data_IF_475472760530
#
_entry.id   IF_475472760530
#
_cell.length_a   1.000
_cell.length_b   1.000
_cell.length_c   1.000
_cell.angle_alpha   90.00
_cell.angle_beta   90.00
_cell.angle_gamma   90.00
#
_symmetry.space_group_name_H-M   'P 1'
#
loop_
_entity.id
_entity.type
_entity.pdbx_description
1 polymer ?
#
# COMPACT_ATOMS: atom_id res chain seq x y z
N UNK A 1 -13.23 10.01 3.02
CA UNK A 1 -12.70 9.25 3.39
C UNK A 1 -13.00 7.44 3.53
N UNK A 2 -12.42 6.54 2.71
CA UNK A 2 -13.29 5.50 2.93
C UNK A 2 -12.16 4.54 3.77
N UNK A 3 -11.18 5.10 3.97
CA UNK A 3 -9.85 4.33 5.48
C UNK A 3 -10.48 4.70 6.68
N UNK A 4 -11.36 4.07 7.26
CA UNK A 4 -11.62 4.25 9.04
C UNK A 4 -11.32 3.40 10.05
N UNK A 5 -10.72 2.43 9.50
CA UNK A 5 -10.10 1.59 10.33
C UNK A 5 -8.59 1.92 10.46
N UNK A 6 -8.44 1.89 11.80
CA UNK A 6 -6.88 2.72 12.90
C UNK A 6 -6.37 1.40 13.58
N UNK A 7 -5.24 0.61 13.45
CA UNK A 7 -4.66 -0.42 14.60
C UNK A 7 -4.08 0.26 16.25
N UNK A 8 -4.65 -0.85 16.70
CA UNK A 8 -4.33 0.05 18.01
C UNK A 8 -2.65 0.32 18.34
N UNK A 9 -1.85 1.18 18.87
CA UNK A 9 -0.80 1.61 18.80
C UNK A 9 0.06 0.37 19.60
N UNK A 10 -0.72 0.00 20.68
CA UNK A 10 0.21 -1.18 21.82
C UNK A 10 0.50 -2.56 20.90
N UNK A 11 -0.47 -2.93 20.17
CA UNK A 11 -0.73 -4.41 19.70
C UNK A 11 -0.04 -3.88 18.28
N UNK A 12 0.41 -2.77 17.67
CA UNK A 12 1.01 -2.49 16.33
C UNK A 12 2.83 -2.48 16.52
N UNK A 13 3.21 -1.65 18.04
CA UNK A 13 4.57 -1.64 18.60
C UNK A 13 5.01 -2.83 19.17
N UNK A 14 3.92 -3.96 19.49
CA UNK A 14 4.98 -5.44 19.71
C UNK A 14 4.94 -6.15 18.86
N UNK A 15 4.40 -5.14 18.01
CA UNK A 15 4.70 -6.42 16.18
C UNK A 15 5.73 -6.02 16.05
N UNK A 16 5.70 -4.62 15.35
CA UNK A 16 7.00 -3.72 14.52
C UNK A 16 7.54 -3.11 15.44
N UNK A 17 8.52 -3.71 15.98
CA UNK A 17 9.87 -3.04 16.64
C UNK A 17 10.42 -2.24 15.93
N UNK A 18 10.86 -0.68 16.87
CA UNK A 18 11.37 0.20 16.09
C UNK A 18 13.01 0.13 16.35
N UNK A 19 14.04 -0.27 15.25
CA UNK A 19 15.71 -0.42 15.68
C UNK A 19 16.51 0.39 15.95
N UNK A 20 15.42 1.75 15.86
CA UNK A 20 16.08 3.01 16.40
C UNK A 20 17.34 3.60 15.68
N UNK A 21 17.17 3.79 14.59
CA UNK A 21 18.09 4.09 13.29
C UNK A 21 18.12 5.72 13.24
N UNK A 22 19.19 5.99 14.19
CA UNK A 22 19.65 7.71 13.90
C UNK A 22 19.55 8.25 12.97
N UNK A 23 18.77 9.44 12.97
CA UNK A 23 18.63 10.47 11.67
C UNK A 23 20.20 11.29 11.86
N UNK A 24 20.74 11.09 10.55
CA UNK A 24 22.04 11.52 10.20
C UNK A 24 21.99 12.73 9.25
N UNK A 25 21.04 12.55 8.42
CA UNK A 25 20.64 13.75 6.92
C UNK A 25 19.61 14.56 7.12
N UNK A 26 19.46 15.69 6.58
CA UNK A 26 18.95 16.44 6.76
C UNK A 26 17.50 16.52 6.50
N UNK A 27 17.39 15.60 5.03
CA UNK A 27 16.23 15.67 4.41
C UNK A 27 15.95 13.98 3.41
N UNK A 28 16.29 12.92 4.64
CA UNK A 28 16.57 11.77 4.44
C UNK A 28 16.55 11.26 5.79
N UNK A 29 15.05 10.43 6.05
CA UNK A 29 15.23 9.78 7.24
C UNK A 29 14.98 7.96 7.20
N UNK A 30 15.76 7.45 7.58
CA UNK A 30 15.00 5.86 7.37
C UNK A 30 14.46 5.71 8.94
N UNK A 31 13.16 5.17 9.23
CA UNK A 31 13.20 3.98 10.12
C UNK A 31 12.72 2.82 9.75
N UNK A 32 13.29 1.41 10.78
CA UNK A 32 13.52 0.44 10.39
C UNK A 32 12.71 -0.50 11.49
N UNK A 33 11.76 -1.44 10.95
CA UNK A 33 11.02 -1.97 12.11
C UNK A 33 11.35 -3.34 11.83
N UNK A 34 11.46 -4.18 12.81
CA UNK A 34 11.47 -5.46 12.86
C UNK A 34 10.33 -6.42 13.41
N UNK A 35 9.73 -7.45 12.70
CA UNK A 35 9.06 -7.80 13.11
C UNK A 35 9.08 -8.80 14.12
N UNK A 36 7.73 -8.87 15.56
CA UNK A 36 7.93 -10.28 16.12
C UNK A 36 6.66 -11.23 16.08
N UNK A 37 7.46 -11.79 15.30
CA UNK A 37 6.54 -13.55 14.60
C UNK A 37 5.34 -14.04 15.68
N UNK A 38 5.72 -13.51 17.44
CA UNK A 38 5.23 -13.90 18.50
C UNK A 38 3.80 -12.93 18.61
N UNK A 39 4.17 -11.93 17.87
CA UNK A 39 2.77 -10.58 18.40
C UNK A 39 2.34 -10.31 17.31
N UNK A 40 1.85 -11.27 16.39
CA UNK A 40 1.61 -11.05 15.24
C UNK A 40 -0.04 -11.78 16.06
N UNK A 41 -0.32 -12.66 16.46
CA UNK A 41 -1.54 -13.33 17.12
C UNK A 41 -2.35 -12.12 17.67
N UNK A 42 -2.42 -11.69 18.56
CA UNK A 42 -3.08 -10.46 19.05
C UNK A 42 -3.16 -9.48 17.84
N UNK A 43 -2.60 -9.14 17.22
CA UNK A 43 -2.91 -7.64 15.93
C UNK A 43 -3.94 -8.57 14.89
N UNK A 44 -3.98 -9.79 14.70
CA UNK A 44 -3.93 -10.27 13.35
C UNK A 44 -5.59 -10.01 13.04
N UNK A 45 -6.51 -9.91 13.69
CA UNK A 45 -7.81 -9.72 12.89
C UNK A 45 -7.85 -7.90 13.46
N UNK A 46 -7.33 -7.37 13.86
CA UNK A 46 -7.39 -5.63 13.82
C UNK A 46 -6.66 -5.49 11.97
N UNK A 47 -5.67 -6.01 11.68
CA UNK A 47 -4.72 -6.09 10.56
C UNK A 47 -5.68 -6.50 9.30
N UNK A 48 -6.26 -7.65 9.68
CA UNK A 48 -6.96 -8.20 8.65
C UNK A 48 -8.28 -7.24 8.19
N UNK A 49 -8.50 -6.79 9.37
CA UNK A 49 -10.17 -5.66 9.46
C UNK A 49 -9.41 -4.49 8.48
N UNK A 50 -8.40 -3.83 8.97
CA UNK A 50 -7.70 -2.80 8.14
C UNK A 50 -7.58 -3.04 6.70
N UNK A 51 -6.73 -4.31 6.35
CA UNK A 51 -6.22 -4.34 5.05
C UNK A 51 -8.17 -4.56 4.24
N UNK A 52 -8.93 -5.31 4.79
CA UNK A 52 -10.20 -5.39 4.47
C UNK A 52 -10.79 -4.23 3.54
N UNK A 53 -10.51 -3.15 4.12
CA UNK A 53 -11.03 -1.77 3.65
C UNK A 53 -10.93 -1.48 2.10
N UNK A 54 -9.91 -1.48 1.90
CA UNK A 54 -8.99 -1.73 0.53
C UNK A 54 -9.82 -2.75 -0.25
N UNK A 55 -9.62 -3.97 0.31
CA UNK A 55 -9.87 -5.21 -0.43
C UNK A 55 -11.40 -5.64 -0.85
N UNK A 56 -12.28 -4.59 0.15
CA UNK A 56 -13.93 -4.25 0.08
C UNK A 56 -14.27 -3.69 -1.06
N UNK A 57 -13.35 -2.48 -1.00
CA UNK A 57 -13.10 -1.04 -2.31
C UNK A 57 -13.00 -2.06 -3.79
N UNK A 58 -11.90 -2.49 -4.02
CA UNK A 58 -11.63 -3.21 -5.42
C UNK A 58 -13.17 -4.41 -5.33
N UNK A 59 -13.40 -5.20 -4.63
CA UNK A 59 -14.66 -6.06 -4.65
C UNK A 59 -15.54 -5.39 -5.13
N UNK A 60 -15.95 -4.23 -4.67
CA UNK A 60 -17.16 -3.42 -4.75
C UNK A 60 -16.78 -3.19 -6.78
N UNK A 61 -15.73 -2.44 -6.95
CA UNK A 61 -15.01 -1.91 -8.18
C UNK A 61 -15.37 -3.17 -9.21
N UNK A 62 -14.85 -4.52 -8.98
CA UNK A 62 -15.16 -5.77 -9.82
C UNK A 62 -16.15 -6.44 -10.03
N UNK A 63 -17.36 -5.87 -9.08
CA UNK A 63 -18.84 -5.91 -9.32
C UNK A 63 -19.44 -4.89 -9.85
N UNK A 64 -19.09 -3.70 -10.20
CA UNK A 64 -19.35 -2.81 -10.67
C UNK A 64 -20.56 -3.33 -12.19
N UNK A 65 -21.43 -3.17 -12.30
CA UNK A 65 -21.76 -3.61 -13.54
C UNK A 65 -22.87 -4.87 -13.69
N UNK A 66 -22.14 -5.49 -12.94
CA UNK A 66 -22.76 -7.01 -12.53
C UNK A 66 -23.90 -7.04 -11.53
N UNK A 67 -24.34 -5.97 -11.15
CA UNK A 67 -25.32 -5.83 -10.42
C UNK A 67 -26.80 -6.00 -10.63
N UNK A 68 -27.85 -6.95 -11.17
CA UNK A 68 -28.61 -6.75 -11.77
C UNK A 68 -29.93 -7.15 -10.37
N UNK A 69 -30.70 -6.49 -9.92
CA UNK A 69 -31.49 -6.55 -9.18
C UNK A 69 -32.70 -7.43 -9.57
N UNK A 70 -32.98 -7.20 -10.80
CA UNK A 70 -33.86 -7.95 -11.49
C UNK A 70 -33.55 -9.40 -11.82
N UNK A 71 -32.25 -9.83 -12.09
CA UNK A 71 -31.61 -11.40 -12.12
C UNK A 71 -32.36 -12.53 -11.16
N UNK A 72 -32.99 -13.77 -11.62
CA UNK A 72 -33.65 -14.93 -11.23
C UNK A 72 -32.24 -15.65 -10.86
N UNK A 73 -31.24 -15.30 -11.38
CA UNK A 73 -30.39 -16.05 -11.29
C UNK A 73 -29.18 -15.87 -10.03
N UNK A 74 -29.30 -14.90 -9.18
CA UNK A 74 -28.72 -14.53 -8.08
C UNK A 74 -27.70 -15.28 -7.18
N UNK A 75 -26.75 -16.60 -7.27
CA UNK A 75 -26.15 -17.30 -6.51
C UNK A 75 -24.82 -16.90 -6.78
N UNK A 76 -23.76 -17.51 -5.88
CA UNK A 76 -22.66 -16.75 -5.27
C UNK A 76 -21.87 -17.84 -6.12
N UNK A 77 -22.46 -18.61 -7.58
CA UNK A 77 -21.60 -19.63 -8.52
C UNK A 77 -21.25 -18.53 -9.25
N UNK A 78 -21.74 -17.06 -9.73
CA UNK A 78 -21.14 -16.37 -10.42
C UNK A 78 -20.77 -14.78 -10.24
N UNK A 79 -20.42 -15.16 -8.60
CA UNK A 79 -19.67 -13.33 -7.89
C UNK A 79 -18.67 -13.60 -9.04
N UNK A 80 -18.01 -12.22 -9.28
CA UNK A 80 -16.77 -11.76 -10.76
C UNK A 80 -15.67 -11.60 -9.10
N UNK A 81 -15.88 -11.45 -7.87
CA UNK A 81 -14.82 -11.35 -6.97
C UNK A 81 -14.80 -12.19 -6.29
N UNK A 82 -15.35 -13.02 -6.34
CA UNK A 82 -15.53 -14.71 -5.55
C UNK A 82 -14.08 -15.11 -4.92
N UNK A 83 -13.22 -15.11 -6.00
CA UNK A 83 -11.90 -15.52 -5.31
C UNK A 83 -10.73 -14.37 -5.34
N UNK A 84 -10.85 -13.34 -4.99
CA UNK A 84 -10.13 -11.69 -4.64
C UNK A 84 -10.30 -11.92 -3.22
N UNK A 85 -8.51 -11.52 -2.75
CA UNK A 85 -7.65 -11.49 -3.51
C UNK A 85 -6.84 -12.74 -3.53
N UNK A 86 -7.41 -13.95 -2.96
CA UNK A 86 -6.18 -15.20 -2.15
C UNK A 86 -6.26 -16.10 -3.59
N UNK A 87 -6.65 -15.93 -4.84
CA UNK A 87 -6.13 -16.63 -5.87
C UNK A 87 -5.03 -16.37 -6.94
N UNK A 88 -5.10 -14.79 -6.62
CA UNK A 88 -4.02 -13.99 -7.01
C UNK A 88 -2.61 -14.74 -6.97
N UNK A 89 -1.43 -14.53 -7.75
CA UNK A 89 -0.24 -14.53 -7.94
C UNK A 89 0.62 -14.00 -6.19
N UNK A 90 1.32 -14.45 -5.94
CA UNK A 90 1.67 -13.92 -4.52
C UNK A 90 2.93 -12.44 -5.05
N UNK A 91 3.05 -12.67 -6.14
CA UNK A 91 4.01 -11.01 -6.28
C UNK A 91 2.63 -10.35 -6.10
N UNK A 92 1.85 -10.14 -6.39
CA UNK A 92 0.48 -9.15 -6.19
C UNK A 92 0.45 -8.73 -4.93
N UNK A 93 0.33 -9.61 -4.56
CA UNK A 93 -0.19 -9.91 -2.53
C UNK A 93 0.71 -9.23 -2.19
N UNK A 94 2.05 -9.75 -2.70
CA UNK A 94 3.62 -9.04 -2.01
C UNK A 94 3.73 -7.15 -2.46
N UNK A 95 2.80 -6.67 -3.46
CA UNK A 95 2.84 -5.70 -3.82
C UNK A 95 1.49 -4.83 -2.91
N UNK A 96 0.48 -5.77 -2.92
CA UNK A 96 -0.69 -5.16 -1.39
C UNK A 96 -0.56 -5.44 0.06
N UNK A 97 0.63 -5.71 0.54
CA UNK A 97 1.33 -5.65 1.41
C UNK A 97 2.14 -4.58 1.65
N UNK A 98 2.96 -4.30 0.79
CA UNK A 98 3.94 -3.34 0.71
C UNK A 98 3.32 -1.65 0.80
N UNK A 99 2.49 -1.76 -0.06
CA UNK A 99 1.42 -0.72 -0.33
C UNK A 99 0.86 -0.75 1.45
N UNK A 100 0.22 -1.39 1.89
CA UNK A 100 -0.59 -1.26 2.99
C UNK A 100 0.67 -0.85 4.22
N UNK A 101 1.69 -1.70 3.78
CA UNK A 101 2.57 -1.57 5.29
C UNK A 101 3.17 0.03 4.97
N UNK A 102 3.33 0.62 4.34
CA UNK A 102 3.75 1.96 3.91
C UNK A 102 2.83 3.72 4.37
N UNK A 103 1.78 2.83 4.23
CA UNK A 103 0.11 3.52 4.65
C UNK A 103 0.39 3.87 5.92
N UNK A 104 0.33 2.41 6.40
CA UNK A 104 0.00 1.90 7.87
C UNK A 104 1.11 2.62 8.68
N UNK A 105 2.54 2.38 8.14
CA UNK A 105 3.35 3.85 8.54
C UNK A 105 3.16 5.03 8.84
N UNK A 106 2.84 5.63 7.46
CA UNK A 106 2.30 6.81 7.89
C UNK A 106 1.36 6.99 8.72
N UNK A 107 0.27 6.51 8.21
CA UNK A 107 -0.87 6.84 9.38
C UNK A 107 -0.62 6.87 10.93
N UNK A 108 -0.15 5.96 11.01
CA UNK A 108 0.52 5.46 12.89
C UNK A 108 1.30 6.23 13.61
N UNK A 109 2.85 6.31 12.25
CA UNK A 109 3.90 6.28 12.54
C UNK A 109 4.35 7.80 12.79
N UNK A 110 3.81 8.38 11.57
CA UNK A 110 3.74 9.53 10.97
C UNK A 110 4.83 9.52 9.95
N UNK A 111 5.12 10.59 8.91
CA UNK A 111 6.29 10.82 8.67
C UNK A 111 7.12 12.27 8.14
N UNK A 112 8.19 12.27 8.42
CA UNK A 112 8.80 13.86 7.50
C UNK A 112 8.46 14.37 8.92
N UNK A 113 8.50 14.24 10.35
CA UNK A 113 8.46 15.03 11.44
C UNK A 113 6.56 15.21 11.76
N UNK A 114 6.15 14.98 11.03
CA UNK A 114 5.04 15.17 11.57
C UNK A 114 3.87 14.06 11.38
N UNK A 115 2.43 13.70 12.39
CA UNK A 115 1.48 12.83 12.87
C UNK A 115 0.74 12.67 12.19
N UNK A 116 0.13 14.14 11.79
CA UNK A 116 -1.59 14.38 11.24
C UNK A 116 -1.71 13.77 10.13
N UNK A 117 -0.96 12.80 8.93
CA UNK A 117 -1.27 12.05 7.98
C UNK A 117 -2.15 11.40 7.73
N UNK A 118 -3.21 11.95 6.79
CA UNK A 118 -4.16 10.95 6.42
C UNK A 118 -4.22 10.48 5.22
N UNK A 119 -4.61 9.04 4.76
CA UNK A 119 -4.96 8.44 3.80
C UNK A 119 -6.43 8.12 3.13
N UNK A 120 -6.68 9.12 2.42
CA UNK A 120 -8.38 8.77 1.72
C UNK A 120 -8.79 7.09 1.36
N UNK A 121 -7.89 6.58 0.95
CA UNK A 121 -7.94 4.93 0.35
C UNK A 121 -6.52 4.63 -0.21
N UNK A 122 -6.96 3.84 -0.39
CA UNK A 122 -5.73 2.44 -0.85
C UNK A 122 -6.11 2.16 -2.45
N UNK A 123 -4.80 2.22 -2.70
CA UNK A 123 -5.81 2.06 -4.73
C UNK A 123 -5.42 0.95 -5.61
N UNK A 124 -6.11 -0.23 -4.43
CA UNK A 124 -6.13 -1.57 -5.32
C UNK A 124 -7.12 -2.10 -6.30
N UNK A 125 -8.33 -0.90 -6.53
CA UNK A 125 -9.48 -1.35 -6.77
C UNK A 125 -8.88 -0.76 -8.69
N UNK A 126 -7.35 -0.17 -8.67
CA UNK A 126 -6.82 0.23 -10.06
C UNK A 126 -6.16 -0.37 -10.30
N UNK A 127 -6.07 -2.10 -10.34
CA UNK A 127 -5.40 -3.23 -10.69
C UNK A 127 -5.91 -4.31 -11.71
N UNK A 128 -6.28 -3.33 -12.85
CA UNK A 128 -6.99 -3.36 -14.01
C UNK A 128 -6.75 -4.76 -14.69
N UNK A 129 -5.38 -5.06 -14.57
CA UNK A 129 -4.89 -6.25 -15.51
C UNK A 129 -4.74 -7.77 -14.13
N UNK A 130 -4.82 -7.22 -13.03
CA UNK A 130 -5.03 -8.59 -12.15
C UNK A 130 -6.54 -8.87 -12.69
N UNK A 131 -7.68 -7.60 -12.55
CA UNK A 131 -8.98 -7.94 -12.32
C UNK A 131 -9.35 -9.23 -13.30
N UNK A 132 -8.87 -8.40 -14.71
CA UNK A 132 -9.12 -9.61 -16.38
C UNK A 132 -8.54 -11.04 -16.22
N UNK A 133 -7.62 -10.70 -15.53
CA UNK A 133 -6.88 -12.23 -15.05
C UNK A 133 -7.52 -12.80 -13.71
N UNK A 134 -8.04 -12.43 -12.74
CA UNK A 134 -9.15 -12.46 -12.12
C UNK A 134 -10.63 -13.64 -12.83
N UNK A 135 -10.56 -13.03 -13.77
CA UNK A 135 -12.11 -13.71 -14.66
C UNK A 135 -11.71 -14.77 -15.31
N UNK A 136 -10.39 -14.83 -15.75
CA UNK A 136 -9.50 -16.24 -16.28
C UNK A 136 -9.42 -17.57 -15.25
N UNK A 137 -9.22 -16.46 -13.76
CA UNK A 137 -9.11 -17.74 -12.95
C UNK A 137 -10.46 -17.84 -12.51
N UNK A 138 -11.73 -17.43 -12.14
CA UNK A 138 -12.86 -17.83 -12.65
C UNK A 138 -13.19 -18.87 -13.08
N UNK A 139 -13.15 -18.27 -14.45
CA UNK A 139 -13.47 -19.60 -15.45
C UNK A 139 -12.78 -20.89 -15.60
N UNK A 140 -12.03 -21.02 -15.26
CA UNK A 140 -10.75 -22.32 -15.67
C UNK A 140 -11.45 -23.05 -14.17
N UNK A 141 -11.96 -22.39 -12.89
CA UNK A 141 -12.08 -23.24 -11.47
C UNK A 141 -13.52 -23.15 -11.88
N UNK A 142 -14.53 -22.90 -12.54
CA UNK A 142 -15.76 -22.92 -13.18
C UNK A 142 -15.83 -24.46 -13.87
N UNK A 143 -14.34 -24.39 -14.72
CA UNK A 143 -14.43 -25.46 -15.51
C UNK A 143 -13.92 -26.79 -14.73
N UNK A 144 -13.43 -26.81 -13.56
CA UNK A 144 -12.85 -27.51 -12.46
C UNK A 144 -11.18 -27.97 -13.09
N UNK A 145 -10.45 -27.26 -13.54
CA UNK A 145 -9.77 -27.04 -13.96
C UNK A 145 -8.68 -26.61 -12.47
N UNK A 146 -7.82 -26.83 -12.42
CA UNK A 146 -6.43 -26.89 -11.18
C UNK A 146 -6.05 -25.70 -11.50
N UNK A 147 -5.98 -24.84 -10.35
CA UNK A 147 -5.17 -23.59 -10.51
C UNK A 147 -3.77 -23.81 -9.27
N UNK A 148 -2.83 -23.36 -9.70
CA UNK A 148 -1.59 -23.00 -9.04
C UNK A 148 -1.47 -21.80 -8.97
N UNK A 149 -1.82 -20.75 -7.78
CA UNK A 149 -1.73 -19.21 -7.85
C UNK A 149 -0.06 -18.97 -8.09
N UNK A 150 0.74 -19.82 -7.23
CA UNK A 150 2.35 -18.93 -7.13
C UNK A 150 2.99 -19.59 -8.62
N UNK A 151 2.51 -20.16 -9.21
CA UNK A 151 3.12 -20.54 -10.44
C UNK A 151 3.70 -19.28 -11.55
N UNK A 152 4.62 -19.46 -12.10
CA UNK A 152 5.14 -18.27 -12.99
C UNK A 152 4.48 -17.79 -14.29
N UNK A 153 3.68 -18.51 -14.46
CA UNK A 153 2.26 -18.26 -15.67
C UNK A 153 1.64 -17.25 -15.35
N UNK A 154 1.37 -17.36 -13.78
CA UNK A 154 -0.11 -16.32 -13.17
C UNK A 154 0.23 -14.75 -13.05
N UNK A 155 1.64 -14.74 -13.01
CA UNK A 155 2.39 -13.30 -12.31
C UNK A 155 2.25 -12.39 -13.58
N UNK A 156 1.43 -11.55 -12.97
CA UNK A 156 0.62 -10.09 -13.47
C UNK A 156 1.50 -8.87 -13.32
N UNK A 157 2.22 -7.79 -13.99
CA UNK A 157 2.64 -6.85 -13.99
C UNK A 157 1.84 -5.87 -12.88
N UNK A 158 2.73 -5.68 -12.04
CA UNK A 158 1.82 -4.52 -10.94
C UNK A 158 0.97 -3.85 -11.18
N UNK A 159 0.32 -2.90 -10.39
CA UNK A 159 -0.41 -1.40 -10.78
C UNK A 159 0.68 -0.25 -11.05
N UNK A 160 0.68 0.27 -12.36
CA UNK A 160 1.32 1.58 -12.34
C UNK A 160 0.39 2.73 -11.95
N UNK A 161 1.50 3.53 -11.86
CA UNK A 161 0.86 4.42 -10.80
C UNK A 161 1.62 4.77 -9.37
N UNK A 162 0.52 5.73 -8.52
CA UNK A 162 1.46 5.55 -6.81
C UNK A 162 1.01 4.60 -5.95
N UNK A 163 1.69 3.74 -5.50
CA UNK A 163 1.57 2.92 -4.79
C UNK A 163 0.85 3.45 -3.68
N UNK A 164 0.92 4.64 -2.89
CA UNK A 164 0.15 5.43 -2.08
C UNK A 164 0.38 6.98 -2.06
N UNK A 165 -0.68 7.65 -1.24
CA UNK A 165 -0.58 8.98 -1.28
C UNK A 165 -1.50 9.24 0.16
N UNK A 166 -0.32 9.68 1.14
CA UNK A 166 -0.54 10.58 2.21
C UNK A 166 -0.63 12.06 2.04
N UNK A 167 -1.69 12.50 3.07
CA UNK A 167 -2.31 14.61 3.24
C UNK A 167 -1.83 14.78 4.17
N UNK A 168 -1.54 15.99 4.50
CA UNK A 168 -2.02 16.78 5.71
C UNK A 168 -2.78 17.80 4.71
N UNK A 169 -3.55 18.11 5.66
CA UNK A 169 -5.20 19.13 5.61
C UNK A 169 -5.18 19.88 7.01
N UNK A 170 -4.71 21.33 6.27
CA UNK A 170 -4.91 22.57 7.35
C UNK A 170 -6.60 22.55 8.17
N UNK A 171 -6.86 23.42 9.06
CA UNK A 171 -8.26 23.54 9.73
C UNK A 171 -9.55 23.86 8.39
N UNK A 172 -9.08 24.55 7.37
CA UNK A 172 -9.83 24.70 6.16
C UNK A 172 -9.88 23.83 5.27
N UNK A 173 -9.68 22.65 5.69
CA UNK A 173 -9.83 21.59 4.64
C UNK A 173 -8.93 21.61 3.49
N UNK A 174 -7.80 22.62 3.41
CA UNK A 174 -6.51 22.81 2.51
C UNK A 174 -5.63 21.65 2.57
N UNK A 175 -5.34 20.83 1.57
CA UNK A 175 -4.21 20.04 1.35
C UNK A 175 -2.89 21.21 1.31
N UNK A 176 -2.09 20.98 2.54
CA UNK A 176 -1.15 21.63 3.04
C UNK A 176 0.22 20.69 2.31
N UNK A 177 0.27 19.73 2.55
CA UNK A 177 1.45 18.73 2.12
C UNK A 177 0.85 17.39 1.65
N UNK A 178 1.38 16.67 0.91
CA UNK A 178 1.62 15.29 -0.14
C UNK A 178 2.73 14.36 0.29
N UNK A 179 2.75 13.17 0.68
CA UNK A 179 3.72 12.26 0.50
C UNK A 179 2.82 10.81 -0.21
N UNK A 180 3.98 10.72 -1.20
CA UNK A 180 3.80 9.98 -2.14
C UNK A 180 4.90 8.44 -1.83
N UNK A 181 3.79 7.06 -1.63
CA UNK A 181 4.56 6.30 -1.28
C UNK A 181 5.06 5.34 -2.50
N UNK A 182 6.51 4.72 -2.78
CA UNK A 182 7.02 3.58 -3.65
C UNK A 182 6.92 2.42 -3.12
N UNK A 183 5.67 1.74 -2.83
CA UNK A 183 6.27 0.35 -2.16
C UNK A 183 7.17 -0.78 -2.79
N UNK A 184 7.97 -1.36 -1.88
CA UNK A 184 8.54 -3.16 -2.59
C UNK A 184 8.52 -3.54 -1.00
N UNK A 185 7.78 -5.18 -1.67
CA UNK A 185 7.73 -6.09 -1.00
C UNK A 185 8.62 -7.24 -1.44
N UNK A 186 9.29 -8.17 -0.31
CA UNK A 186 10.56 -8.82 -1.50
C UNK A 186 10.41 -9.57 -0.63
N UNK A 187 10.29 -11.42 -0.63
CA UNK A 187 11.20 -12.85 0.13
C UNK A 187 12.66 -12.47 0.06
N UNK A 188 13.50 -11.69 -0.58
CA UNK A 188 15.04 -11.44 -0.71
C UNK A 188 15.11 -10.24 -1.08
N UNK A 189 16.06 -9.54 -0.19
CA UNK A 189 16.66 -8.29 -0.68
C UNK A 189 16.87 -8.00 -1.71
N UNK A 190 17.02 -7.13 -2.76
CA UNK A 190 17.43 -6.95 -3.76
C UNK A 190 18.09 -5.16 -4.11
N UNK A 191 18.90 -5.26 -4.53
CA UNK A 191 19.52 -3.54 -4.42
C UNK A 191 19.32 -3.28 -6.21
N UNK A 192 19.00 -3.76 -6.54
CA UNK A 192 18.46 -3.09 -8.06
C UNK A 192 17.01 -2.98 -7.80
N UNK A 193 16.05 -3.62 -7.24
CA UNK A 193 14.69 -2.96 -6.68
C UNK A 193 14.56 -1.42 -6.12
N UNK A 194 15.53 -1.57 -5.13
CA UNK A 194 16.00 -0.60 -4.30
C UNK A 194 16.42 0.50 -5.08
N UNK A 195 17.09 0.53 -6.70
CA UNK A 195 17.42 1.69 -7.03
C UNK A 195 16.12 1.90 -7.67
N UNK A 196 15.70 1.34 -8.50
CA UNK A 196 14.32 0.99 -9.30
C UNK A 196 13.59 2.62 -8.47
N UNK A 197 13.05 2.06 -7.80
CA UNK A 197 12.54 2.25 -6.85
C UNK A 197 12.85 4.22 -5.94
N UNK A 198 14.03 4.44 -6.13
CA UNK A 198 14.28 5.83 -5.94
C UNK A 198 14.36 6.50 -7.26
N UNK A 199 14.88 5.99 -8.77
CA UNK A 199 14.00 6.40 -9.78
C UNK A 199 12.56 6.79 -10.05
N UNK A 200 12.12 5.63 -9.76
CA UNK A 200 10.71 6.57 -9.77
C UNK A 200 10.07 7.09 -8.57
N UNK A 201 10.28 7.62 -7.75
CA UNK A 201 10.23 8.68 -6.85
C UNK A 201 10.53 9.92 -7.31
N UNK A 202 11.81 9.64 -7.80
CA UNK A 202 12.65 10.77 -8.41
C UNK A 202 11.65 11.93 -9.53
N UNK A 203 11.34 10.96 -10.34
CA UNK A 203 10.52 10.85 -12.05
C UNK A 203 8.75 11.43 -11.72
N UNK A 204 8.46 11.56 -10.35
CA UNK A 204 7.03 11.80 -9.94
C UNK A 204 7.48 13.41 -9.79
N UNK A 205 6.07 14.18 -10.49
CA UNK A 205 5.53 15.74 -10.00
C UNK A 205 5.28 16.35 -8.81
N UNK A 206 4.97 17.42 -9.12
CA UNK A 206 4.58 17.99 -7.88
C UNK A 206 2.66 17.07 -7.51
N UNK A 207 1.80 17.23 -8.64
CA UNK A 207 1.03 16.75 -8.71
C UNK A 207 0.97 14.74 -9.38
N UNK A 208 1.05 13.89 -8.18
CA UNK A 208 1.08 12.54 -8.53
C UNK A 208 -0.35 11.90 -9.32
N UNK A 209 -0.12 10.83 -9.59
CA UNK A 209 -1.11 10.59 -10.86
C UNK A 209 -2.51 9.93 -10.14
N UNK A 210 -2.29 9.66 -8.64
CA UNK A 210 -3.07 8.74 -7.85
C UNK A 210 -4.27 9.70 -7.25
N UNK A 211 -3.96 11.21 -7.53
CA UNK A 211 -4.47 11.90 -7.25
C UNK A 211 -5.75 11.96 -8.21
N UNK A 212 -6.20 11.83 -8.88
CA UNK A 212 -6.87 11.76 -10.01
C UNK A 212 -8.05 10.15 -9.74
N UNK A 213 -7.23 9.06 -9.34
CA UNK A 213 -7.53 8.18 -8.91
C UNK A 213 -8.81 7.91 -7.47
N UNK A 214 -8.08 8.78 -6.82
CA UNK A 214 -8.51 9.52 -5.29
C UNK A 214 -10.08 10.29 -5.83
N UNK A 215 -9.78 11.22 -6.82
CA UNK A 215 -10.83 12.07 -7.15
C UNK A 215 -12.12 10.84 -7.52
N UNK A 216 -11.87 9.98 -8.37
CA UNK A 216 -12.41 8.94 -9.32
C UNK A 216 -12.99 8.07 -8.20
N UNK A 217 -12.58 7.69 -7.10
CA UNK A 217 -12.98 6.44 -6.28
C UNK A 217 -13.79 7.16 -5.31
N UNK A 218 -13.88 8.69 -4.94
CA UNK A 218 -14.42 9.15 -3.75
C UNK A 218 -15.78 9.42 -4.62
N UNK A 219 -15.81 9.99 -5.57
CA UNK A 219 -17.19 9.54 -6.20
C UNK A 219 -17.45 9.49 -6.15
N UNK A 220 -17.98 7.93 -5.66
CA UNK A 220 -18.86 6.65 -6.26
C UNK A 220 -19.00 6.95 -4.31
N UNK A 221 -19.12 7.42 -3.85
CA UNK A 221 -19.37 6.89 -1.75
C UNK A 221 -19.70 8.14 -1.52
N UNK A 222 -21.13 8.07 -0.93
CA UNK A 222 -22.67 9.08 -0.97
C UNK A 222 -22.32 9.19 0.52
N UNK A 223 -21.18 10.09 1.06
CA UNK A 223 -20.63 10.03 2.63
C UNK A 223 -20.24 11.67 2.67
N UNK A 224 -20.55 12.40 3.65
CA UNK A 224 -20.03 13.63 3.90
C UNK A 224 -18.62 13.93 4.09
N UNK A 225 -17.55 12.56 4.50
CA UNK A 225 -15.97 12.64 4.20
C UNK A 225 -15.59 12.36 3.26
N UNK A 226 -16.80 11.45 2.30
CA UNK A 226 -15.87 11.60 1.25
C UNK A 226 -15.67 12.55 0.13
N UNK A 227 -17.25 13.48 -0.04
CA UNK A 227 -17.51 14.67 -0.64
C UNK A 227 -16.31 15.58 0.14
N UNK A 228 -16.06 15.72 1.29
CA UNK A 228 -15.42 16.77 1.84
C UNK A 228 -13.45 16.45 1.26
N UNK A 229 -13.70 15.15 1.27
CA UNK A 229 -11.75 14.64 0.64
C UNK A 229 -11.75 14.82 -0.91
N UNK A 230 -13.06 14.85 -1.77
CA UNK A 230 -13.02 14.76 -3.14
C UNK A 230 -13.03 16.18 -3.50
N UNK A 231 -13.62 17.13 -2.85
CA UNK A 231 -13.31 18.93 -2.85
C UNK A 231 -11.81 19.20 -2.61
N UNK A 232 -11.62 18.92 -1.30
CA UNK A 232 -10.08 18.94 -1.06
C UNK A 232 -9.22 18.60 -2.32
N UNK A 233 -9.02 17.44 -2.56
CA UNK A 233 -8.67 16.71 -3.97
C UNK A 233 -8.40 17.66 -5.09
N UNK A 234 -10.01 18.06 -5.55
CA UNK A 234 -10.02 19.01 -6.50
C UNK A 234 -9.38 20.13 -6.55
N UNK A 235 -9.41 21.44 -5.74
CA UNK A 235 -8.59 21.99 -5.43
C UNK A 235 -6.99 21.95 -5.60
N UNK A 236 -6.61 20.93 -4.86
CA UNK A 236 -5.45 20.61 -4.96
C UNK A 236 -4.98 20.43 -6.41
N UNK A 237 -5.95 19.51 -7.45
CA UNK A 237 -5.63 19.07 -8.69
C UNK A 237 -5.49 20.57 -9.13
N UNK A 238 -6.45 21.43 -9.21
CA UNK A 238 -6.70 22.65 -10.25
C UNK A 238 -5.40 23.43 -9.97
N UNK A 239 -4.80 23.94 -8.85
CA UNK A 239 -3.74 24.60 -8.37
C UNK A 239 -3.27 24.17 -6.81
N UNK A 240 -3.65 23.86 -6.19
CA UNK A 240 -3.00 23.48 -4.75
C UNK A 240 -1.52 23.03 -4.73
N UNK A 241 -1.63 22.01 -5.81
CA UNK A 241 -0.14 21.31 -6.35
C UNK A 241 0.94 22.31 -6.50
N UNK A 242 0.60 23.34 -6.16
CA UNK A 242 1.77 24.64 -6.42
C UNK A 242 2.31 25.00 -5.41
N UNK A 243 1.10 25.13 -4.32
CA UNK A 243 1.80 25.54 -3.34
C UNK A 243 2.13 24.64 -1.94
N UNK A 244 1.25 23.29 -1.76
CA UNK A 244 1.34 22.17 -1.05
C UNK A 244 2.76 21.82 -1.30
N UNK A 245 3.53 20.97 -0.05
CA UNK A 245 4.82 20.65 0.10
C UNK A 245 4.53 19.30 -0.31
N UNK A 246 5.82 18.76 -1.45
CA UNK A 246 5.94 17.79 -1.74
C UNK A 246 6.82 16.89 -1.10
N UNK A 247 6.21 15.35 -0.19
CA UNK A 247 7.27 14.52 -0.02
C UNK A 247 7.29 13.31 -0.74
N UNK A 248 8.19 12.21 -0.54
CA UNK A 248 8.52 11.25 -1.03
C UNK A 248 8.73 10.41 -0.20
N UNK A 249 8.45 8.75 -0.07
CA UNK A 249 8.38 7.63 1.23
C UNK A 249 8.49 6.57 0.60
N UNK A 250 9.33 5.51 1.00
CA UNK A 250 9.80 4.57 0.37
C UNK A 250 9.34 3.57 1.61
N UNK A 251 8.66 2.48 0.90
CA UNK A 251 8.26 1.47 2.17
C UNK A 251 9.08 0.04 1.60
N UNK A 252 9.79 -0.71 2.23
CA UNK A 252 10.49 -1.70 1.77
C UNK A 252 10.72 -2.81 2.85
N UNK A 253 9.68 -3.61 2.77
CA UNK A 253 9.11 -4.86 3.04
C UNK A 253 10.13 -5.69 2.50
N UNK A 254 10.62 -6.44 3.65
CA UNK A 254 11.83 -7.44 2.89
C UNK A 254 11.68 -8.76 3.71
N UNK A 255 11.69 -9.99 3.53
CA UNK A 255 12.29 -11.22 4.42
C UNK A 255 13.99 -10.70 4.35
N UNK A 256 13.93 -11.76 5.84
CA UNK A 256 14.56 -11.01 6.73
C UNK A 256 15.95 -9.96 7.03
N UNK A 257 16.24 -9.85 8.09
CA UNK A 257 16.96 -8.85 8.19
C UNK A 257 18.43 -8.98 7.80
N UNK A 258 19.28 -7.85 7.49
CA UNK A 258 20.59 -8.37 7.67
C UNK A 258 21.56 -9.02 8.37
N UNK A 259 22.25 -10.16 7.98
CA UNK A 259 22.93 -10.92 8.78
C UNK A 259 24.72 -10.27 8.98
N UNK A 260 25.10 -9.64 8.37
CA UNK A 260 26.40 -9.49 7.28
C UNK A 260 26.21 -8.14 7.00
N UNK A 261 27.51 -7.04 7.36
CA UNK A 261 28.25 -7.32 8.95
C UNK A 261 27.20 -7.45 9.96
N UNK A 262 28.05 -7.90 11.21
CA UNK A 262 27.21 -7.85 12.39
C UNK A 262 26.34 -6.70 12.65
N UNK A 263 26.95 -5.44 12.49
CA UNK A 263 25.99 -4.48 12.57
C UNK A 263 25.53 -3.98 11.58
N UNK A 264 25.09 -4.32 10.67
CA UNK A 264 24.23 -3.61 9.73
C UNK A 264 22.79 -4.21 10.03
N UNK A 265 22.11 -3.06 10.56
CA UNK A 265 20.85 -3.33 11.03
C UNK A 265 19.67 -3.19 10.02
N UNK A 266 20.00 -2.50 9.00
CA UNK A 266 18.48 -2.14 7.41
C UNK A 266 19.56 -2.21 6.24
N UNK A 267 18.91 -2.64 5.64
CA UNK A 267 18.89 -3.11 3.84
C UNK A 267 19.33 -1.72 3.00
N UNK A 268 18.39 -0.60 3.91
CA UNK A 268 18.11 0.42 2.99
C UNK A 268 19.54 1.09 3.78
N UNK A 269 20.27 2.37 3.29
CA UNK A 269 21.58 2.98 4.00
C UNK A 269 20.93 4.04 4.66
N UNK A 270 21.46 4.16 5.73
CA UNK A 270 21.01 5.00 7.34
C UNK A 270 21.29 6.56 6.71
N UNK A 271 22.42 6.69 6.35
CA UNK A 271 23.41 8.11 5.61
C UNK A 271 22.36 8.89 4.70
N UNK A 272 22.12 8.15 3.71
CA UNK A 272 21.99 9.12 2.54
C UNK A 272 20.94 8.55 2.27
N UNK A 273 20.00 8.63 0.87
CA UNK A 273 18.99 8.12 0.47
C UNK A 273 20.17 7.72 -1.43
N UNK A 274 19.72 6.07 -1.67
CA UNK A 274 20.30 5.93 -2.89
C UNK A 274 20.74 6.60 -3.62
N UNK A 275 22.12 6.38 -4.39
CA UNK A 275 22.51 7.74 -5.42
C UNK A 275 21.54 7.86 -6.57
N UNK A 276 20.70 7.00 -6.98
CA UNK A 276 19.53 7.55 -8.07
C UNK A 276 18.71 8.46 -8.22
N UNK A 277 18.21 8.84 -6.41
CA UNK A 277 17.60 9.58 -6.03
C UNK A 277 17.87 11.32 -5.91
N UNK A 278 18.10 11.97 -7.24
CA UNK A 278 18.68 13.26 -7.63
C UNK A 278 17.89 14.30 -7.26
N UNK A 279 16.65 14.28 -7.03
CA UNK A 279 15.79 15.27 -6.35
C UNK A 279 16.24 15.71 -5.10
N UNK A 280 15.87 16.56 -4.45
CA UNK A 280 16.15 17.39 -3.16
C UNK A 280 14.68 17.63 -2.22
N UNK A 281 13.66 17.23 -2.55
CA UNK A 281 12.54 16.13 -1.81
C UNK A 281 13.65 16.10 -0.65
N UNK A 282 12.03 16.24 0.46
CA UNK A 282 12.71 15.02 1.52
C UNK A 282 11.91 14.05 1.41
N UNK A 283 12.57 12.61 1.77
CA UNK A 283 12.68 11.17 1.78
C UNK A 283 12.58 10.70 2.94
N UNK A 284 11.29 9.86 3.16
CA UNK A 284 11.03 8.81 4.47
C UNK A 284 11.27 7.50 4.05
N UNK A 285 12.05 7.10 4.48
CA UNK A 285 12.26 5.59 3.90
C UNK A 285 11.76 4.99 5.23
N UNK A 286 11.31 3.90 4.93
CA UNK A 286 10.09 3.07 6.08
C UNK A 286 10.77 1.60 5.29
N UNK A 287 11.85 0.90 6.38
CA UNK A 287 12.24 -0.42 6.42
C UNK A 287 11.18 -1.39 7.29
N UNK A 288 10.84 -2.55 6.74
CA UNK A 288 10.06 -3.67 7.38
C UNK A 288 10.91 -5.05 7.13
N UNK A 289 10.97 -5.15 8.15
CA UNK A 289 12.04 -6.80 8.27
C UNK A 289 11.41 -7.94 8.70
N UNK A 290 10.67 -8.70 7.78
CA UNK A 290 10.11 -10.13 8.39
C UNK A 290 10.78 -11.66 8.48
N UNK A 291 10.34 -12.63 9.47
CA UNK A 291 11.32 -13.56 9.56
C UNK A 291 10.45 -14.15 8.71
N UNK A 292 8.92 -14.62 8.64
CA UNK A 292 8.48 -15.34 7.18
C UNK A 292 7.58 -14.51 6.25
N UNK A 293 8.22 -13.35 6.11
CA UNK A 293 7.06 -12.92 5.01
C UNK A 293 6.16 -13.84 3.99
N UNK A 294 6.19 -14.63 4.00
CA UNK A 294 4.96 -15.28 2.83
C UNK A 294 3.79 -15.51 3.78
N UNK A 295 3.99 -16.41 5.06
CA UNK A 295 3.28 -16.30 5.77
C UNK A 295 2.21 -15.06 6.40
N UNK A 296 2.94 -13.88 6.27
CA UNK A 296 2.32 -12.58 6.56
C UNK A 296 1.26 -12.71 6.00
N UNK A 297 1.69 -12.82 4.45
CA UNK A 297 0.86 -12.39 3.04
C UNK A 297 -0.01 -13.26 3.02
N UNK A 298 0.14 -14.84 3.48
CA UNK A 298 -0.88 -15.86 3.52
C UNK A 298 -1.84 -15.31 4.34
N UNK A 299 -1.80 -15.38 5.37
CA UNK A 299 -2.63 -14.91 6.69
C UNK A 299 -3.33 -13.23 6.24
N UNK A 300 -2.87 -12.73 5.49
CA UNK A 300 -3.53 -11.44 5.22
C UNK A 300 -5.01 -11.62 4.21
N UNK A 301 -4.24 -12.45 2.72
CA UNK A 301 -5.06 -12.40 1.90
C UNK A 301 -5.33 -13.32 1.18
N UNK A 302 -4.63 -14.80 1.91
CA UNK A 302 -5.35 -15.90 1.45
C UNK A 302 -6.62 -16.41 2.55
N UNK A 303 -6.34 -16.06 3.65
CA UNK A 303 -6.79 -16.85 4.61
C UNK A 303 -6.32 -17.59 5.27
N UNK A 304 -6.01 -18.30 6.36
CA UNK A 304 -5.81 -19.06 7.38
C UNK A 304 -6.69 -20.14 6.98
#
# INVERSE_FOLDING_TARGET
MIRFRRLKPVHLNSWLVDQGIPQTHQRYRLRVWREVHAALGPLRDELIAYVQEALDDARRRIRSGFQDDLSPFSGLVHDPAAHYPAMLNRISLQGYLGETLGVLAVEHFGAIGYSNWMVPALLFRFHDQEFQHLDLINERLLAGEAHEPDADKEKRPGRTGDDGLAFRVDENGVITDILTLEAKCLTTNNTGIMKDAHEKLMVGGNRPSGVRELINLLTEYDTPEAEAWQQALLQFYRDGFRTAARHDGLAYAVGHSPKQPADRIAWLPPEAPHPAYTIQRNLEAMEFQFENLDAVIDILYRGA
#
